data_IF_816285420007
#
_entry.id   IF_816285420007
#
_cell.length_a   1.000
_cell.length_b   1.000
_cell.length_c   1.000
_cell.angle_alpha   90.00
_cell.angle_beta   90.00
_cell.angle_gamma   90.00
#
_symmetry.space_group_name_H-M   'P 1'
#
loop_
_entity.id
_entity.type
_entity.pdbx_description
1 polymer ?
#
# COMPACT_ATOMS: atom_id res chain seq x y z
N UNK A 1 -9.95 3.73 12.08
CA UNK A 1 -9.95 2.46 11.25
C UNK A 1 -8.66 2.16 10.22
N UNK A 2 -7.61 1.57 10.40
CA UNK A 2 -6.66 1.01 9.27
C UNK A 2 -7.04 -0.60 8.77
N UNK A 3 -8.12 -0.41 8.11
CA UNK A 3 -8.53 -2.10 8.12
C UNK A 3 -7.74 -2.18 6.32
N UNK A 4 -6.85 -1.37 6.56
CA UNK A 4 -6.09 -1.80 4.69
C UNK A 4 -5.10 -2.75 4.56
N UNK A 5 -5.19 -3.67 5.64
CA UNK A 5 -4.40 -4.92 5.05
C UNK A 5 -5.06 -6.40 4.78
N UNK A 6 -6.54 -6.13 5.14
CA UNK A 6 -7.36 -7.46 5.18
C UNK A 6 -8.30 -7.85 4.38
N UNK A 7 -7.91 -7.15 3.26
CA UNK A 7 -8.82 -7.18 2.06
C UNK A 7 -8.70 -7.66 1.06
N UNK A 8 -7.67 -6.89 0.12
CA UNK A 8 -7.03 -7.10 -1.19
C UNK A 8 -6.08 -8.32 -1.30
N UNK A 9 -5.88 -9.31 -0.45
CA UNK A 9 -5.06 -10.57 -0.78
C UNK A 9 -5.95 -11.60 -1.43
N UNK A 10 -7.41 -11.49 -1.68
CA UNK A 10 -8.61 -12.45 -2.20
C UNK A 10 -10.12 -12.14 -2.20
N UNK A 11 -9.82 -10.80 -2.91
CA UNK A 11 -10.80 -10.33 -3.85
C UNK A 11 -10.14 -9.59 -5.38
N UNK A 12 -10.09 -10.78 -6.31
CA UNK A 12 -9.54 -10.49 -7.36
C UNK A 12 -11.24 -10.20 -8.13
N UNK A 13 -12.03 -8.84 -8.01
CA UNK A 13 -13.00 -8.73 -8.40
C UNK A 13 -12.77 -8.70 -9.74
N UNK A 14 -13.86 -9.86 -10.99
CA UNK A 14 -13.89 -9.90 -12.44
C UNK A 14 -13.18 -8.65 -12.78
N UNK A 15 -12.58 -8.31 -13.98
CA UNK A 15 -12.77 -7.25 -14.76
C UNK A 15 -14.00 -6.53 -15.30
N UNK A 16 -15.25 -7.07 -14.51
CA UNK A 16 -16.54 -6.35 -15.25
C UNK A 16 -16.91 -5.96 -13.65
N UNK A 17 -16.36 -6.25 -12.48
CA UNK A 17 -17.20 -5.43 -11.00
C UNK A 17 -16.76 -4.02 -11.38
N UNK A 18 -17.26 -3.05 -11.74
CA UNK A 18 -16.86 -1.54 -11.76
C UNK A 18 -16.83 -1.24 -10.17
N UNK A 19 -18.32 -1.78 -9.38
CA UNK A 19 -18.25 -1.45 -7.97
C UNK A 19 -17.14 -1.71 -6.92
N UNK A 20 -16.36 -3.15 -7.43
CA UNK A 20 -15.22 -3.82 -6.63
C UNK A 20 -14.31 -3.24 -6.69
N UNK A 21 -14.26 -2.20 -8.23
CA UNK A 21 -12.57 -1.83 -8.61
C UNK A 21 -12.78 -0.45 -8.17
N UNK A 22 -13.57 0.24 -7.83
CA UNK A 22 -13.81 1.71 -7.12
C UNK A 22 -13.60 1.34 -5.59
N UNK A 23 -14.50 0.27 -5.03
CA UNK A 23 -13.96 0.19 -3.49
C UNK A 23 -12.29 0.12 -3.14
N UNK A 24 -12.01 -0.90 -4.23
CA UNK A 24 -10.22 -1.27 -3.88
C UNK A 24 -9.46 0.15 -4.58
N UNK A 25 -9.79 0.84 -5.28
CA UNK A 25 -8.89 2.26 -5.54
C UNK A 25 -9.36 2.99 -4.25
N UNK A 26 -10.58 3.17 -3.83
CA UNK A 26 -10.56 4.06 -2.66
C UNK A 26 -9.79 3.35 -1.43
N UNK A 27 -10.17 2.41 -1.08
CA UNK A 27 -9.22 1.84 0.01
C UNK A 27 -7.36 1.80 -0.18
N UNK A 28 -7.26 2.20 -1.60
CA UNK A 28 -5.65 2.14 -1.56
C UNK A 28 -5.03 3.71 -2.08
N UNK A 29 -6.41 4.45 -1.85
CA UNK A 29 -6.37 6.47 -2.34
C UNK A 29 -4.81 7.37 -1.35
N UNK A 30 -4.96 6.58 0.08
CA UNK A 30 -3.91 6.81 0.61
C UNK A 30 -2.66 6.66 0.65
N UNK A 31 -2.07 5.76 -0.23
CA UNK A 31 -0.91 5.69 -1.36
C UNK A 31 0.02 6.60 -2.09
N UNK A 32 -1.36 7.22 -2.65
CA UNK A 32 -1.48 8.35 -3.65
C UNK A 32 -1.25 10.15 -2.44
N UNK A 33 -1.41 9.95 -1.78
CA UNK A 33 -1.36 11.14 -0.13
C UNK A 33 0.54 11.39 -0.62
N UNK A 34 0.14 12.71 -0.18
CA UNK A 34 1.60 13.93 -0.40
C UNK A 34 2.27 12.97 0.54
N UNK A 35 3.75 13.33 0.40
CA UNK A 35 4.93 12.46 0.44
C UNK A 35 4.73 12.12 2.41
N UNK A 36 4.23 13.65 3.38
CA UNK A 36 4.21 14.20 4.37
C UNK A 36 3.19 13.07 5.44
N UNK A 37 2.19 13.14 4.17
CA UNK A 37 0.74 12.02 5.09
C UNK A 37 1.12 10.94 4.82
N UNK A 38 1.66 10.45 3.61
CA UNK A 38 1.89 8.91 3.93
C UNK A 38 3.49 8.53 4.41
N UNK A 39 4.45 9.81 5.21
CA UNK A 39 4.60 9.05 6.47
C UNK A 39 3.94 8.80 7.51
N UNK A 40 2.98 10.22 7.68
CA UNK A 40 2.39 9.67 8.67
C UNK A 40 1.28 8.23 8.77
N UNK A 41 1.22 8.08 7.40
CA UNK A 41 0.41 6.53 7.59
C UNK A 41 1.26 5.50 7.81
N UNK A 42 2.60 5.21 7.01
CA UNK A 42 3.19 4.38 7.59
C UNK A 42 3.74 4.26 8.90
N UNK A 43 3.99 5.49 9.61
CA UNK A 43 4.08 5.35 10.99
C UNK A 43 2.99 4.93 11.71
N UNK A 44 1.94 5.05 11.21
CA UNK A 44 0.76 4.79 12.27
C UNK A 44 0.08 2.81 11.53
N UNK A 45 0.62 2.73 10.39
CA UNK A 45 0.88 1.11 10.49
C UNK A 45 2.33 0.41 11.51
N UNK A 46 2.98 1.28 11.34
CA UNK A 46 4.38 0.89 12.35
C UNK A 46 3.50 0.83 13.75
N UNK A 47 3.10 1.21 14.29
CA UNK A 47 2.29 1.31 15.61
C UNK A 47 1.00 0.53 15.69
N UNK A 48 0.39 0.13 15.13
CA UNK A 48 -0.50 -0.86 15.22
C UNK A 48 -0.03 -2.27 15.13
N UNK A 49 1.20 -2.42 14.54
CA UNK A 49 1.54 -3.73 14.77
C UNK A 49 3.36 -3.46 15.47
N UNK A 50 2.99 -2.66 16.41
CA UNK A 50 3.97 -2.45 17.50
C UNK A 50 4.21 -3.42 18.56
N UNK A 51 3.36 -4.89 18.35
CA UNK A 51 3.75 -5.78 19.35
C UNK A 51 4.25 -6.63 18.18
N UNK A 52 4.57 -6.80 17.31
CA UNK A 52 5.39 -7.57 16.25
C UNK A 52 6.68 -7.11 16.55
N UNK A 53 7.82 -8.26 16.65
CA UNK A 53 9.34 -7.66 16.79
C UNK A 53 9.56 -6.85 15.38
N UNK A 54 10.58 -5.89 15.77
CA UNK A 54 11.29 -5.22 14.11
C UNK A 54 11.47 -5.61 13.03
N UNK A 55 12.07 -7.15 13.15
CA UNK A 55 12.54 -7.85 12.06
C UNK A 55 11.79 -8.73 10.78
N UNK A 56 10.31 -8.89 12.41
CA UNK A 56 9.30 -9.54 11.37
C UNK A 56 8.13 -9.01 11.05
N UNK A 57 8.15 -7.75 11.50
CA UNK A 57 7.09 -6.33 10.76
C UNK A 57 7.95 -5.49 9.27
N UNK A 58 9.31 -5.45 9.78
CA UNK A 58 9.93 -4.93 8.44
C UNK A 58 10.03 -6.34 7.21
N UNK A 59 10.54 -7.46 7.77
CA UNK A 59 10.19 -8.37 6.48
C UNK A 59 8.74 -8.34 5.75
N UNK A 60 7.87 -8.16 6.44
CA UNK A 60 6.24 -8.25 6.01
C UNK A 60 5.87 -7.23 5.27
N UNK A 61 6.55 -6.00 5.91
CA UNK A 61 6.07 -4.83 5.02
C UNK A 61 7.37 -4.45 4.15
N UNK A 62 7.88 -4.98 3.73
CA UNK A 62 8.87 -5.12 2.63
C UNK A 62 8.13 -6.48 1.69
N UNK A 63 7.59 -7.21 1.83
CA UNK A 63 6.73 -7.90 1.49
C UNK A 63 4.89 -7.70 0.64
N UNK A 64 4.65 -6.68 1.39
CA UNK A 64 3.69 -6.33 1.24
C UNK A 64 3.72 -5.13 -0.03
N UNK A 65 4.56 -4.11 0.15
CA UNK A 65 5.43 -2.80 -0.90
C UNK A 65 5.86 -3.65 -2.16
N UNK A 66 6.52 -4.99 -2.05
CA UNK A 66 6.70 -5.54 -3.28
C UNK A 66 5.69 -5.73 -4.30
N UNK A 67 4.95 -6.29 -3.84
CA UNK A 67 3.51 -7.09 -4.24
C UNK A 67 2.24 -5.54 -4.77
N UNK A 68 2.35 -5.01 -4.37
CA UNK A 68 1.77 -3.72 -4.12
C UNK A 68 2.34 -3.13 -5.78
N UNK A 69 4.13 -2.91 -5.92
CA UNK A 69 5.05 -2.59 -7.13
C UNK A 69 4.67 -3.73 -8.08
N UNK A 70 4.79 -4.72 -7.92
CA UNK A 70 4.44 -5.86 -8.51
C UNK A 70 3.16 -5.69 -9.89
N UNK A 71 2.07 -5.29 -8.85
CA UNK A 71 0.77 -5.42 -9.78
C UNK A 71 0.83 -4.37 -11.08
N UNK A 72 0.35 -4.92 -12.33
CA UNK A 72 0.14 -4.34 -13.45
C UNK A 72 -0.29 -2.94 -13.82
N UNK A 73 -1.41 -3.19 -12.49
CA UNK A 73 -2.06 -1.63 -12.74
C UNK A 73 -2.70 -1.63 -10.81
N UNK A 74 -2.30 -0.89 -10.45
CA UNK A 74 -2.62 -0.55 -8.82
C UNK A 74 -3.58 0.50 -8.74
N UNK A 75 -4.21 0.97 -9.58
CA UNK A 75 -5.70 1.25 -9.76
C UNK A 75 -6.22 1.09 -10.92
N UNK A 76 -7.80 0.89 -10.47
CA UNK A 76 -8.35 0.14 -11.48
C UNK A 76 -9.15 0.86 -12.40
N UNK A 77 -9.28 1.95 -12.06
CA UNK A 77 -10.17 2.99 -12.67
C UNK A 77 -9.81 4.39 -13.08
N UNK A 78 -10.22 4.67 -14.20
CA UNK A 78 -10.12 5.95 -14.83
C UNK A 78 -9.51 7.31 -14.10
N UNK A 79 -10.51 7.41 -13.13
CA UNK A 79 -10.71 8.44 -11.66
C UNK A 79 -9.41 8.45 -10.78
N UNK A 80 -8.45 7.38 -10.51
CA UNK A 80 -7.37 6.84 -9.72
C UNK A 80 -6.21 6.81 -10.78
N UNK A 81 -6.50 6.35 -12.25
CA UNK A 81 -5.27 6.24 -12.69
C UNK A 81 -3.77 7.80 -12.06
N UNK A 82 -4.47 9.16 -12.17
CA UNK A 82 -3.73 10.13 -11.45
C UNK A 82 -2.92 9.92 -10.21
N UNK A 83 -3.52 9.29 -9.49
CA UNK A 83 -2.77 8.45 -8.14
C UNK A 83 -1.60 7.66 -8.47
N UNK A 84 -1.29 6.90 -9.18
CA UNK A 84 -0.12 5.85 -9.88
C UNK A 84 0.78 6.00 -9.34
N UNK A 85 1.11 7.19 -9.60
CA UNK A 85 2.45 8.07 -9.77
C UNK A 85 3.16 8.62 -8.75
N UNK A 86 2.06 9.00 -7.66
CA UNK A 86 2.49 9.16 -6.53
C UNK A 86 2.39 8.20 -5.56
N UNK A 87 1.59 7.34 -5.70
CA UNK A 87 1.52 6.28 -5.20
C UNK A 87 2.58 4.87 -5.25
N UNK A 88 3.50 4.88 -6.57
CA UNK A 88 4.38 3.89 -6.63
C UNK A 88 5.74 5.12 -6.58
N UNK A 89 5.63 6.29 -6.49
CA UNK A 89 6.94 6.92 -5.57
C UNK A 89 7.16 6.57 -4.16
N UNK A 90 5.95 6.59 -3.30
CA UNK A 90 6.00 6.50 -1.90
C UNK A 90 6.06 5.43 -1.48
N UNK A 91 5.70 4.44 -2.09
CA UNK A 91 5.92 2.71 -2.19
C UNK A 91 7.33 2.50 -2.21
N UNK A 92 7.76 3.13 -2.99
CA UNK A 92 9.44 2.87 -3.64
C UNK A 92 10.43 3.14 -2.42
N UNK A 93 9.80 4.92 -1.84
CA UNK A 93 10.36 5.42 -1.31
C UNK A 93 10.45 5.12 0.72
N UNK A 94 9.35 3.98 0.76
CA UNK A 94 9.71 3.74 2.34
C UNK A 94 10.22 1.84 1.40
N UNK A 95 10.21 1.33 0.66
CA UNK A 95 10.80 0.34 0.20
C UNK A 95 12.19 0.22 1.12
N UNK A 96 12.54 1.12 0.26
CA UNK A 96 14.22 1.45 -0.27
C UNK A 96 14.74 1.51 1.74
N UNK A 97 14.04 2.97 2.06
CA UNK A 97 13.86 2.68 3.51
C UNK A 97 14.04 1.56 4.49
N UNK A 98 13.13 0.78 4.44
CA UNK A 98 13.42 -0.35 4.95
C UNK A 98 14.19 -1.10 4.99
N UNK A 99 14.88 -1.70 3.40
CA UNK A 99 15.93 -2.58 3.19
C UNK A 99 17.18 -1.64 3.65
N UNK A 100 17.64 -0.35 3.76
CA UNK A 100 18.83 0.48 3.97
C UNK A 100 18.89 -0.24 5.60
N UNK A 101 17.52 -0.04 6.32
CA UNK A 101 17.61 -0.57 7.95
C UNK A 101 17.80 -1.80 8.29
N UNK A 102 17.76 -2.82 7.12
CA UNK A 102 18.09 -4.43 7.42
C UNK A 102 19.33 -4.90 6.89
N UNK A 103 19.94 -4.22 6.80
CA UNK A 103 21.37 -4.38 5.93
C UNK A 103 22.39 -4.29 6.93
#
# INVERSE_FOLDING_TARGET
MARLVRLTAGHDPADDDADGAVLCDADLAVLASPPAAYAGYASAVRAEYGHLADDVFTAGRIAVLEHLLALPRLYRTPTAQPWTEPARANLTAELQLLRARAS
#
